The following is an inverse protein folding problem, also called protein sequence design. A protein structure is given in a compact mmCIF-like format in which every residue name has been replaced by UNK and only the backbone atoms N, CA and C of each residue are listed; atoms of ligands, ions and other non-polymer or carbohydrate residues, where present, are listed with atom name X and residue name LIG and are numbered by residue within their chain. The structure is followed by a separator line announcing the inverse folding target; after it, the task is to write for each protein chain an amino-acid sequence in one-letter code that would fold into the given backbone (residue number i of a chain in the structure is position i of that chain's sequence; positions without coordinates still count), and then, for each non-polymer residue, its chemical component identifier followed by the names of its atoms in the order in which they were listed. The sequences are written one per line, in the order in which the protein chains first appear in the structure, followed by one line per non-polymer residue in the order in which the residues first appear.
data_IF_078244496867
#
_entry.id   IF_078244496867
#
_cell.length_a   1.000
_cell.length_b   1.000
_cell.length_c   1.000
_cell.angle_alpha   90.00
_cell.angle_beta   90.00
_cell.angle_gamma   90.00
#
_symmetry.space_group_name_H-M   'P 1'
#
loop_
_entity.id
_entity.type
_entity.pdbx_description
1 polymer ?
#
# COMPACT_ATOMS: atom_id res chain seq x y z
N UNK A 1 -13.76 5.64 -9.46
CA UNK A 1 -13.53 3.97 -8.71
C UNK A 1 -14.37 3.51 -7.21
N UNK A 2 -15.05 2.83 -7.55
CA UNK A 2 -15.88 2.19 -6.24
C UNK A 2 -14.51 1.66 -5.17
N UNK A 3 -15.06 2.24 -4.23
CA UNK A 3 -14.24 1.74 -2.44
C UNK A 3 -14.77 0.40 -2.27
N UNK A 4 -14.12 -0.22 -1.61
CA UNK A 4 -14.31 -1.56 -0.80
C UNK A 4 -15.34 -0.86 0.25
N UNK A 5 -16.56 -1.61 0.53
CA UNK A 5 -17.20 -1.37 1.63
C UNK A 5 -16.65 -2.23 3.23
N UNK A 6 -16.76 -1.66 4.10
CA UNK A 6 -15.82 -2.50 5.10
C UNK A 6 -16.38 -4.25 4.79
N UNK A 7 -17.50 -4.59 4.66
CA UNK A 7 -18.25 -5.70 4.58
C UNK A 7 -17.27 -6.98 3.35
N UNK A 8 -17.17 -6.06 2.48
CA UNK A 8 -16.30 -6.44 1.54
C UNK A 8 -14.49 -6.70 1.91
N UNK A 9 -14.16 -5.34 2.64
CA UNK A 9 -12.67 -5.53 3.26
C UNK A 9 -12.03 -6.52 4.19
N UNK A 10 -13.26 -7.31 4.87
CA UNK A 10 -13.55 -8.05 5.93
C UNK A 10 -13.67 -9.25 5.32
N UNK A 11 -14.09 -10.05 4.30
CA UNK A 11 -14.57 -10.62 2.95
C UNK A 11 -12.58 -10.66 2.41
N UNK A 12 -12.74 -9.69 1.98
CA UNK A 12 -10.97 -9.76 1.22
C UNK A 12 -9.68 -10.17 1.89
N UNK A 13 -9.92 -9.52 3.51
CA UNK A 13 -8.59 -9.92 4.80
C UNK A 13 -8.95 -11.28 4.89
N UNK A 14 -10.02 -12.03 5.40
CA UNK A 14 -10.41 -13.34 5.97
C UNK A 14 -10.10 -14.38 4.32
N UNK A 15 -10.51 -13.95 3.34
CA UNK A 15 -9.96 -15.01 2.18
C UNK A 15 -8.36 -14.74 1.76
N UNK A 16 -7.95 -13.99 2.03
CA UNK A 16 -6.23 -13.46 1.56
C UNK A 16 -5.54 -14.77 2.52
N UNK A 17 -6.26 -14.03 4.17
CA UNK A 17 -5.48 -15.20 5.27
C UNK A 17 -5.55 -16.35 4.77
N UNK A 18 -6.65 -16.83 4.68
CA UNK A 18 -7.03 -18.45 4.20
C UNK A 18 -6.13 -19.18 3.15
N UNK A 19 -6.71 -18.10 1.64
CA UNK A 19 -5.38 -18.48 0.47
C UNK A 19 -4.15 -18.09 0.65
N UNK A 20 -3.45 -17.29 1.41
CA UNK A 20 -1.96 -17.82 1.86
C UNK A 20 -1.63 -19.13 2.75
N UNK A 21 -2.37 -19.57 3.95
CA UNK A 21 -2.74 -20.70 4.16
C UNK A 21 -2.24 -21.84 3.57
N UNK A 22 -3.24 -21.77 2.59
CA UNK A 22 -2.92 -23.22 1.28
C UNK A 22 -2.66 -22.74 0.56
N UNK A 23 -1.07 -22.00 0.01
CA UNK A 23 -0.21 -21.47 -0.54
C UNK A 23 -0.72 -21.13 -1.94
N UNK A 24 -2.08 -20.34 -2.31
CA UNK A 24 -2.44 -20.33 -3.36
C UNK A 24 -1.00 -18.94 -3.99
N UNK A 25 -1.71 -19.28 -5.51
CA UNK A 25 -0.22 -18.95 -6.21
C UNK A 25 -1.06 -17.54 -7.15
N UNK A 26 -2.40 -17.01 -6.98
CA UNK A 26 -3.27 -16.41 -7.76
C UNK A 26 -4.48 -16.20 -6.86
N UNK A 27 -4.24 -15.59 -5.32
CA UNK A 27 -5.18 -15.50 -4.71
C UNK A 27 -6.10 -14.14 -5.39
N UNK A 28 -5.83 -13.39 -5.83
CA UNK A 28 -6.50 -12.13 -6.63
C UNK A 28 -7.30 -12.49 -7.47
N UNK A 29 -7.05 -13.69 -8.12
CA UNK A 29 -8.29 -14.28 -9.07
C UNK A 29 -9.10 -14.90 -8.38
N UNK A 30 -8.98 -15.27 -7.30
CA UNK A 30 -10.06 -16.65 -6.84
C UNK A 30 -11.05 -15.33 -6.18
N UNK A 31 -10.12 -14.12 -5.25
CA UNK A 31 -10.94 -13.32 -4.47
C UNK A 31 -11.47 -12.63 -5.44
N UNK A 32 -11.37 -12.19 -7.07
CA UNK A 32 -12.31 -11.89 -7.60
C UNK A 32 -13.65 -12.53 -8.45
N UNK A 33 -13.56 -13.59 -8.33
CA UNK A 33 -14.53 -14.80 -8.39
C UNK A 33 -15.78 -14.07 -7.07
N UNK A 34 -15.17 -14.86 -5.63
CA UNK A 34 -15.82 -14.14 -4.83
C UNK A 34 -16.50 -12.90 -4.41
N UNK A 35 -15.57 -11.88 -4.88
CA UNK A 35 -15.55 -10.23 -5.45
C UNK A 35 -16.31 -9.77 -6.73
N UNK A 36 -17.00 -9.96 -7.45
CA UNK A 36 -16.84 -10.54 -8.49
C UNK A 36 -17.58 -8.41 -9.47
N UNK A 37 -17.87 -7.92 -7.96
CA UNK A 37 -17.81 -6.42 -8.23
C UNK A 37 -16.43 -5.64 -8.35
N UNK A 38 -15.01 -6.34 -7.95
CA UNK A 38 -14.30 -5.96 -8.22
C UNK A 38 -13.11 -6.90 -9.17
N UNK A 39 -12.16 -6.58 -10.00
CA UNK A 39 -11.39 -6.65 -10.78
C UNK A 39 -9.74 -7.35 -9.70
N UNK A 40 -9.59 -8.02 -9.65
CA UNK A 40 -8.24 -8.94 -9.56
C UNK A 40 -7.36 -8.14 -9.57
N UNK A 41 -7.21 -6.68 -10.12
CA UNK A 41 -5.98 -5.88 -10.27
C UNK A 41 -6.56 -4.73 -9.39
N UNK A 42 -8.03 -4.66 -9.21
CA UNK A 42 -8.43 -3.45 -8.32
C UNK A 42 -8.03 -4.30 -6.61
N UNK A 43 -8.71 -4.96 -6.49
CA UNK A 43 -7.97 -6.33 -5.51
C UNK A 43 -6.37 -6.19 -4.86
N UNK A 44 -6.04 -6.51 -5.40
CA UNK A 44 -4.28 -6.66 -5.34
C UNK A 44 -3.50 -4.88 -5.13
N UNK A 45 -4.45 -4.00 -5.68
CA UNK A 45 -3.44 -2.66 -5.39
C UNK A 45 -4.84 -2.38 -4.07
N UNK A 46 -5.73 -2.45 -4.20
CA UNK A 46 -6.16 -2.25 -2.37
C UNK A 46 -5.30 -3.04 -1.23
N UNK A 47 -5.16 -4.17 -1.86
CA UNK A 47 -4.20 -5.28 -0.64
C UNK A 47 -2.87 -4.30 -0.38
N UNK A 48 -1.93 -3.93 -1.41
CA UNK A 48 -0.68 -3.01 -1.83
C UNK A 48 -0.22 -2.34 -0.75
N UNK A 49 -1.80 -1.63 -0.46
CA UNK A 49 -2.05 0.09 -0.11
C UNK A 49 -2.30 0.26 1.13
N UNK A 50 -3.63 -0.66 1.31
CA UNK A 50 -4.64 -0.21 2.45
C UNK A 50 -4.98 -1.76 3.54
N UNK A 51 -4.87 -3.04 3.31
CA UNK A 51 -5.10 -3.99 3.37
C UNK A 51 -4.35 -5.23 4.32
N UNK A 52 -3.46 -5.10 3.72
CA UNK A 52 -2.21 -6.15 4.09
C UNK A 52 -1.67 -5.85 5.32
N UNK A 53 -1.73 -6.88 6.30
CA UNK A 53 -1.23 -6.49 7.79
C UNK A 53 0.09 -6.19 7.93
N UNK A 54 0.41 -6.67 7.14
CA UNK A 54 2.14 -6.02 7.20
C UNK A 54 2.93 -4.86 6.45
N UNK A 55 1.72 -3.95 6.72
CA UNK A 55 2.00 -2.85 5.96
C UNK A 55 1.82 -1.91 6.78
N UNK A 56 3.21 -1.18 7.33
CA UNK A 56 3.60 -0.27 8.20
C UNK A 56 3.04 1.53 7.43
N UNK A 57 2.11 1.80 7.91
CA UNK A 57 1.64 3.42 7.91
C UNK A 57 1.96 4.56 8.41
N UNK A 58 3.59 4.38 8.94
CA UNK A 58 4.00 5.74 9.70
C UNK A 58 4.49 6.80 8.50
N UNK A 59 4.57 7.84 8.55
CA UNK A 59 5.27 8.46 7.55
C UNK A 59 7.00 7.97 7.24
N UNK A 60 7.02 8.34 6.16
CA UNK A 60 8.11 8.22 5.71
C UNK A 60 9.21 8.67 6.36
N UNK A 61 10.14 8.25 7.22
CA UNK A 61 11.39 8.94 7.96
C UNK A 61 12.56 9.30 6.79
N UNK A 62 13.51 10.04 7.51
CA UNK A 62 14.42 10.77 6.39
C UNK A 62 15.73 9.36 5.82
N UNK A 63 15.83 8.76 6.39
CA UNK A 63 16.96 7.37 6.47
C UNK A 63 16.25 6.44 5.07
N UNK A 64 15.59 6.32 4.82
CA UNK A 64 14.16 5.83 4.31
C UNK A 64 14.09 6.36 2.91
N UNK A 65 14.05 8.01 3.15
CA UNK A 65 13.90 8.64 1.83
C UNK A 65 15.23 8.80 0.97
N UNK A 66 16.19 8.54 2.28
CA UNK A 66 17.35 8.78 1.58
C UNK A 66 17.71 7.51 0.62
N UNK A 67 17.68 6.04 1.39
CA UNK A 67 17.39 4.86 1.12
C UNK A 67 16.38 4.58 -0.05
N UNK A 68 15.05 5.49 -0.45
CA UNK A 68 14.72 5.76 -1.60
C UNK A 68 14.98 5.87 -3.18
N UNK A 69 15.59 7.37 -2.65
CA UNK A 69 16.36 8.23 -3.43
C UNK A 69 17.94 7.44 -4.33
N UNK A 70 18.77 6.60 -3.50
CA UNK A 70 19.81 5.78 -3.26
C UNK A 70 19.57 4.56 -4.26
N UNK A 71 18.57 3.73 -4.09
CA UNK A 71 18.07 3.10 -4.67
C UNK A 71 17.79 3.05 -6.01
N UNK A 72 16.92 4.46 -5.87
CA UNK A 72 16.56 4.75 -7.57
C UNK A 72 17.57 5.21 -8.33
N UNK A 73 18.59 6.05 -8.08
CA UNK A 73 19.62 6.40 -8.46
C UNK A 73 20.70 5.16 -9.11
N UNK A 74 20.59 4.41 -8.28
CA UNK A 74 21.79 3.07 -8.54
C UNK A 74 20.81 1.70 -9.77
N UNK A 75 19.34 1.86 -9.70
CA UNK A 75 18.62 0.90 -10.56
C UNK A 75 17.63 1.88 -11.35
N UNK A 76 17.63 2.61 -11.32
CA UNK A 76 16.73 3.33 -12.44
C UNK A 76 17.69 3.13 -14.00
N UNK A 77 17.05 1.75 -14.77
CA UNK A 77 17.27 1.37 -16.32
C UNK A 77 16.99 2.67 -17.21
N UNK A 78 18.20 2.80 -18.20
CA UNK A 78 17.92 3.74 -18.79
C UNK A 78 16.77 4.67 -19.62
N UNK A 79 15.34 4.07 -20.08
CA UNK A 79 14.46 4.81 -20.39
C UNK A 79 13.63 5.19 -19.01
N UNK A 80 14.74 5.52 -17.73
CA UNK A 80 13.40 6.09 -16.76
C UNK A 80 12.39 5.05 -15.84
N UNK A 81 12.60 3.63 -16.41
CA UNK A 81 11.91 3.02 -15.53
C UNK A 81 12.00 2.50 -14.11
N UNK A 82 11.13 3.13 -13.46
CA UNK A 82 11.31 2.37 -11.95
C UNK A 82 10.64 1.21 -11.23
N UNK A 83 11.24 -0.09 -10.81
CA UNK A 83 10.58 -1.25 -10.62
C UNK A 83 9.93 -1.15 -9.45
N UNK A 84 9.07 -0.45 -9.11
CA UNK A 84 8.40 -0.39 -7.09
C UNK A 84 8.52 -1.44 -6.87
N UNK A 85 7.93 -2.45 -7.71
CA UNK A 85 7.99 -4.11 -6.46
C UNK A 85 9.36 -4.38 -6.27
N UNK A 86 10.41 -4.47 -6.86
CA UNK A 86 11.46 -4.35 -6.07
C UNK A 86 11.92 -3.55 -4.94
N UNK A 87 12.28 -2.38 -5.52
CA UNK A 87 12.58 -0.90 -4.19
C UNK A 87 11.49 -1.29 -3.34
N UNK A 88 9.73 -1.74 -3.15
CA UNK A 88 9.25 -2.12 -1.91
C UNK A 88 9.82 -3.32 -1.10
N UNK A 89 10.45 -4.10 -2.11
CA UNK A 89 11.08 -5.53 -1.22
C UNK A 89 12.37 -5.51 -0.75
N UNK A 90 12.99 -4.38 -1.25
CA UNK A 90 14.15 -4.43 -0.58
C UNK A 90 14.12 -3.31 0.39
N UNK A 91 13.52 -2.24 0.28
CA UNK A 91 13.01 -1.36 1.41
C UNK A 91 12.42 -2.39 3.00
N UNK A 92 11.36 -3.21 2.31
CA UNK A 92 11.04 -4.04 3.53
C UNK A 92 12.39 -4.90 4.15
N UNK A 93 13.25 -5.54 2.83
CA UNK A 93 14.74 -6.30 3.67
C UNK A 93 15.46 -5.26 4.46
N UNK A 94 15.89 -4.05 4.29
CA UNK A 94 16.59 -2.97 5.02
C UNK A 94 15.80 -2.95 6.06
N UNK A 95 14.68 -2.46 6.24
CA UNK A 95 13.94 -1.61 7.62
C UNK A 95 12.91 -2.71 8.66
N UNK A 96 12.71 -3.84 7.59
CA UNK A 96 11.60 -4.86 8.72
C UNK A 96 10.29 -4.60 8.30
N UNK A 97 9.97 -3.61 7.86
CA UNK A 97 8.36 -3.48 7.14
C UNK A 97 8.02 -3.33 6.16
N UNK A 98 6.83 -3.48 5.93
CA UNK A 98 6.28 -3.14 4.49
C UNK A 98 5.78 -1.88 3.99
N UNK A 99 6.47 -0.94 3.25
CA UNK A 99 5.63 0.59 3.30
C UNK A 99 4.35 0.25 2.21
N UNK A 100 3.45 0.97 2.14
CA UNK A 100 2.53 1.22 1.29
C UNK A 100 3.45 1.35 -0.32
N UNK A 101 2.79 0.94 -1.21
CA UNK A 101 3.59 1.01 -2.51
C UNK A 101 3.01 2.32 -3.04
N UNK A 102 1.78 3.44 -2.59
CA UNK A 102 1.56 4.53 -3.23
C UNK A 102 2.50 5.51 -2.25
N UNK A 103 2.80 5.21 -1.01
CA UNK A 103 3.47 5.86 -0.06
C UNK A 103 4.79 6.80 -0.67
N UNK A 104 5.97 5.13 -1.38
CA UNK A 104 6.91 5.11 -1.80
C UNK A 104 6.93 6.37 -3.57
N UNK A 105 5.83 5.56 -3.96
CA UNK A 105 5.72 6.50 -5.31
C UNK A 105 4.97 8.33 -4.97
N UNK A 106 4.56 8.34 -3.94
CA UNK A 106 3.87 9.48 -3.87
C UNK A 106 5.26 10.71 -3.53
N UNK A 107 6.11 10.24 -2.46
CA UNK A 107 7.28 10.54 -2.42
C UNK A 107 8.19 10.75 -3.18
N UNK A 108 8.74 9.95 -4.32
CA UNK A 108 9.11 9.94 -5.47
C UNK A 108 8.72 11.46 -6.47
N UNK A 109 7.58 11.21 -7.02
CA UNK A 109 7.03 11.95 -7.79
C UNK A 109 6.71 13.41 -7.14
N UNK A 110 6.35 13.42 -5.87
CA UNK A 110 6.18 14.62 -5.01
C UNK A 110 7.83 15.59 -5.18
N UNK A 111 9.24 14.70 -5.05
CA UNK A 111 10.17 14.65 -5.23
C UNK A 111 10.79 15.82 -6.40
N UNK A 112 10.19 15.00 -7.58
CA UNK A 112 9.87 15.02 -8.77
C UNK A 112 9.40 16.16 -9.39
N UNK A 113 8.39 16.52 -8.72
CA UNK A 113 7.57 17.76 -9.15
C UNK A 113 8.29 19.43 -8.62
N UNK A 114 8.68 19.10 -7.41
CA UNK A 114 9.51 19.90 -6.77
C UNK A 114 10.98 20.57 -7.52
N UNK A 115 11.76 19.21 -7.94
CA UNK A 115 12.98 19.86 -8.94
C UNK A 115 12.35 20.61 -10.26
N UNK A 116 11.27 20.09 -10.91
CA UNK A 116 10.95 20.52 -12.13
C UNK A 116 10.40 22.16 -11.72
N UNK A 117 9.46 21.90 -10.91
CA UNK A 117 8.95 23.53 -10.58
C UNK A 117 10.46 24.48 -10.15
N UNK A 118 11.67 23.81 -9.33
CA UNK A 118 12.17 24.79 -8.60
C UNK A 118 13.57 25.08 -10.10
N UNK A 119 13.33 24.18 -11.19
CA UNK A 119 13.84 24.52 -12.41
C UNK A 119 13.21 25.38 -13.39
N UNK A 120 12.01 25.52 -13.81
CA UNK A 120 11.28 26.11 -13.97
C UNK A 120 11.05 28.27 -13.47
N UNK A 121 11.41 27.98 -12.47
CA UNK A 121 11.50 28.95 -11.09
C UNK A 121 12.78 29.62 -11.35
N UNK A 122 13.84 28.81 -11.63
CA UNK A 122 15.12 29.25 -11.72
C UNK A 122 15.27 29.46 -13.41
N UNK A 123 14.20 29.76 -14.09
CA UNK A 123 14.44 29.43 -15.41
C UNK A 123 14.27 30.72 -16.54
N UNK A 124 14.43 31.71 -15.84
CA UNK A 124 14.09 32.91 -16.44
C UNK A 124 15.91 33.94 -16.95
N UNK A 125 16.21 32.65 -16.66
CA UNK A 125 18.10 32.88 -17.52
C UNK A 125 18.71 31.77 -17.71
N UNK A 126 18.58 31.26 -19.15
CA UNK A 126 19.79 31.27 -20.56
C UNK A 126 19.84 29.61 -20.03
N UNK A 127 20.07 29.22 -21.79
CA UNK A 127 20.52 28.32 -22.81
C UNK A 127 20.23 26.82 -21.98
N UNK A 128 19.27 26.18 -23.10
CA UNK A 128 19.92 24.68 -23.60
C UNK A 128 20.70 24.25 -23.42
N UNK A 129 19.79 22.54 -22.71
CA UNK A 129 20.45 21.69 -22.51
C UNK A 129 19.36 20.33 -23.37
N UNK A 130 19.28 19.49 -23.76
CA UNK A 130 18.65 18.36 -24.05
C UNK A 130 18.59 17.52 -22.97
N UNK A 131 16.96 17.65 -21.35
CA UNK A 131 16.97 17.09 -20.74
C UNK A 131 15.75 16.05 -21.04
N UNK A 132 15.88 15.48 -21.30
CA UNK A 132 14.86 14.26 -21.77
C UNK A 132 13.70 14.00 -20.99
N UNK A 133 12.46 14.49 -21.19
CA UNK A 133 11.57 14.98 -20.74
C UNK A 133 10.88 14.13 -19.77
N UNK A 134 11.19 13.68 -18.64
CA UNK A 134 10.74 13.15 -17.70
C UNK A 134 9.09 13.53 -18.09
N UNK A 135 8.28 12.73 -18.55
CA UNK A 135 6.31 12.51 -18.80
C UNK A 135 5.99 11.95 -17.32
N UNK A 136 5.80 13.66 -16.69
CA UNK A 136 5.44 12.83 -15.18
C UNK A 136 3.41 12.54 -15.38
N UNK A 137 3.25 11.60 -15.05
CA UNK A 137 2.17 11.01 -15.39
C UNK A 137 1.18 12.44 -14.75
N UNK A 138 -0.45 12.76 -15.49
CA UNK A 138 -1.23 13.93 -15.28
C UNK A 138 -1.70 13.45 -13.75
N UNK A 139 -1.86 14.78 -13.02
CA UNK A 139 -2.81 14.69 -11.33
C UNK A 139 -3.59 14.04 -11.41
N UNK A 140 -4.34 13.03 -12.59
CA UNK A 140 -5.53 12.36 -12.14
C UNK A 140 -5.34 10.79 -12.16
N UNK A 141 -4.10 10.64 -12.26
CA UNK A 141 -3.41 9.17 -12.34
C UNK A 141 -3.27 9.14 -10.62
N UNK A 142 -2.77 9.97 -9.52
CA UNK A 142 -2.44 9.52 -8.35
C UNK A 142 -3.95 10.12 -7.79
N UNK A 143 -4.78 10.88 -7.87
CA UNK A 143 -6.04 11.86 -6.66
C UNK A 143 -7.13 10.94 -7.01
N UNK A 144 -7.38 9.53 -7.49
CA UNK A 144 -8.65 8.59 -7.56
C UNK A 144 -8.94 7.91 -6.50
N UNK A 145 -7.86 8.18 -5.04
CA UNK A 145 -8.49 7.55 -4.09
C UNK A 145 -8.96 8.60 -3.02
N UNK A 146 -9.48 8.67 -2.35
CA UNK A 146 -10.13 9.91 -1.32
C UNK A 146 -9.38 9.48 -0.15
N UNK A 147 -8.38 9.90 0.15
CA UNK A 147 -7.65 10.59 1.67
C UNK A 147 -8.49 10.81 2.12
N UNK A 148 -9.41 9.86 2.91
CA UNK A 148 -10.62 10.95 4.12
C UNK A 148 -9.59 11.08 5.51
N UNK A 149 -9.17 12.15 6.12
CA UNK A 149 -8.55 12.20 6.71
C UNK A 149 -9.19 11.86 8.30
N UNK A 150 -10.47 11.58 7.67
CA UNK A 150 -11.49 11.89 9.49
C UNK A 150 -12.23 9.99 9.63
N UNK A 151 -11.52 9.24 8.58
CA UNK A 151 -12.09 7.65 8.64
C UNK A 151 -12.24 7.65 9.97
N UNK A 152 -12.87 7.18 11.00
CA UNK A 152 -13.26 6.94 12.02
C UNK A 152 -11.80 5.59 12.56
N UNK A 153 -11.35 4.71 11.95
CA UNK A 153 -10.70 3.53 12.16
C UNK A 153 -8.98 3.97 12.43
N UNK A 154 -8.45 5.18 12.47
CA UNK A 154 -7.17 5.16 13.16
C UNK A 154 -7.27 5.26 14.19
N UNK A 155 -6.54 4.20 14.84
CA UNK A 155 -6.15 3.66 16.31
C UNK A 155 -5.52 4.91 17.56
N UNK A 156 -6.71 5.24 17.94
CA UNK A 156 -6.54 6.48 18.88
C UNK A 156 -5.91 5.92 20.47
N UNK A 157 -4.65 5.77 20.06
CA UNK A 157 -3.39 5.56 20.86
C UNK A 157 -3.82 6.16 22.06
N UNK A 158 -3.67 5.32 23.31
CA UNK A 158 -4.61 5.47 24.69
C UNK A 158 -3.18 6.52 25.21
N UNK A 159 -3.40 7.36 25.94
CA UNK A 159 -2.59 7.82 26.77
C UNK A 159 -1.37 7.19 27.59
N UNK A 160 -0.30 7.30 27.79
CA UNK A 160 0.90 6.90 28.66
C UNK A 160 0.27 7.40 30.24
N UNK A 161 0.20 6.57 31.08
CA UNK A 161 -0.01 6.57 32.28
C UNK A 161 0.16 5.06 32.79
N UNK A 162 1.93 5.45 33.70
CA UNK A 162 2.00 3.89 34.23
C UNK A 162 1.20 4.11 35.55
N UNK A 163 0.31 2.95 35.80
CA UNK A 163 0.74 2.06 37.50
C UNK A 163 -0.20 0.75 37.25
N UNK A 164 0.55 -0.39 38.18
CA UNK A 164 0.93 -1.19 38.82
C UNK A 164 -0.62 -2.01 38.81
N UNK A 165 -0.78 -3.47 38.54
CA UNK A 165 -1.37 -4.78 39.03
C UNK A 165 -2.95 -4.89 38.97
N UNK A 166 -3.29 -6.33 38.34
CA UNK A 166 -4.73 -6.67 38.53
C UNK A 166 -4.72 -7.64 37.04
N UNK A 167 -5.04 -8.96 37.69
CA UNK A 167 -4.92 -9.90 36.35
C UNK A 167 -6.47 -10.04 36.54
N UNK A 168 -7.09 -10.25 35.23
CA UNK A 168 -8.51 -11.42 35.59
C UNK A 168 -8.62 -11.32 34.35
N UNK A 169 -8.49 -12.73 34.00
CA UNK A 169 -9.56 -14.07 32.70
C UNK A 169 -9.56 -13.57 31.43
N UNK A 170 -8.88 -13.80 30.63
CA UNK A 170 -9.93 -13.70 29.18
C UNK A 170 -10.94 -14.85 28.74
N UNK A 171 -12.11 -14.51 28.66
CA UNK A 171 -13.24 -14.78 27.83
C UNK A 171 -13.03 -15.68 26.43
N UNK A 172 -12.70 -17.00 26.05
CA UNK A 172 -12.76 -17.48 25.68
C UNK A 172 -13.80 -17.05 23.72
N UNK A 173 -13.01 -15.94 23.12
CA UNK A 173 -14.10 -15.68 22.01
C UNK A 173 -14.36 -16.71 21.24
N UNK A 174 -15.29 -17.01 20.96
CA UNK A 174 -15.76 -18.50 19.89
C UNK A 174 -15.64 -17.70 18.50
N UNK A 175 -15.67 -18.53 17.82
CA UNK A 175 -15.39 -17.53 15.98
C UNK A 175 -16.96 -17.61 15.93
N UNK A 176 -17.71 -16.48 15.74
CA UNK A 176 -19.19 -16.21 15.26
C UNK A 176 -19.08 -16.44 13.78
N UNK A 177 -19.83 -17.67 13.21
CA UNK A 177 -20.43 -17.31 12.55
C UNK A 177 -19.97 -17.26 10.47
N UNK A 178 -19.05 -18.27 9.77
CA UNK A 178 -19.37 -18.54 8.44
C UNK A 178 -20.26 -19.31 8.32
N UNK A 179 -21.28 -19.00 7.10
CA UNK A 179 -22.41 -19.23 6.54
C UNK A 179 -22.01 -20.00 5.76
N UNK A 180 -22.30 -21.55 6.25
CA UNK A 180 -21.56 -22.85 5.70
C UNK A 180 -22.19 -23.01 4.29
N UNK A 181 -22.79 -22.43 3.36
CA UNK A 181 -23.01 -22.08 2.17
C UNK A 181 -21.85 -22.07 1.48
N UNK A 182 -21.32 -21.25 1.79
CA UNK A 182 -20.07 -20.79 0.48
C UNK A 182 -18.70 -21.67 0.85
N UNK A 183 -18.86 -22.50 1.84
CA UNK A 183 -17.56 -23.10 2.08
C UNK A 183 -17.51 -24.70 1.01
N UNK A 184 -18.48 -24.99 -0.28
CA UNK A 184 -18.65 -25.91 -1.09
C UNK A 184 -17.31 -25.68 -2.21
N UNK A 185 -17.37 -24.06 -2.21
CA UNK A 185 -16.51 -24.00 -3.56
C UNK A 185 -14.46 -24.03 -2.94
N UNK A 186 -14.34 -23.18 -1.92
CA UNK A 186 -13.21 -23.60 -1.15
C UNK A 186 -12.42 -25.05 -0.89
N UNK A 187 -13.20 -26.21 -0.51
CA UNK A 187 -13.23 -27.54 -0.61
C UNK A 187 -12.41 -28.43 -1.61
N UNK A 188 -12.86 -28.21 -2.99
CA UNK A 188 -12.99 -28.11 -3.85
C UNK A 188 -11.24 -28.46 -5.03
N UNK A 189 -10.37 -27.49 -4.23
CA UNK A 189 -8.97 -27.00 -4.64
C UNK A 189 -7.91 -27.92 -4.05
#
# INVERSE_FOLDING_TARGET
MRLLSEEEREILLDGMVELRRIGCRNPFVIMAEVLPQFNARQLNNYWRNYLDPELCYYDLDDEEKTYIDDWISQNRIGNGIIEWKNLRQDLKNQYGFLRPENMVKNYWYSKQRRIVGATEAAGIAGAAGTAEAIVLPPISFILNFPFDPNSPNMCVLPPIHNQHQGGLVLPTLQPYFFKQEEYKFLVRI
#
